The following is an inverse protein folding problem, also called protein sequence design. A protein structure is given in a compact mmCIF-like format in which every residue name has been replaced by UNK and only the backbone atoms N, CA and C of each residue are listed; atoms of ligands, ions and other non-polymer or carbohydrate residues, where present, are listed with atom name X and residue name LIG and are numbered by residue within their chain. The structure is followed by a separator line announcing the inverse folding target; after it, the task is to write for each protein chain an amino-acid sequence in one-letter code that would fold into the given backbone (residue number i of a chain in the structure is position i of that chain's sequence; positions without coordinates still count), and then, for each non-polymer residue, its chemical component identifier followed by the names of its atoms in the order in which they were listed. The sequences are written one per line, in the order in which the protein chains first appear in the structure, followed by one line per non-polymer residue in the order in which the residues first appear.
data_IF_470333820451
#
_entry.id   IF_470333820451
#
_cell.length_a   1.000
_cell.length_b   1.000
_cell.length_c   1.000
_cell.angle_alpha   90.00
_cell.angle_beta   90.00
_cell.angle_gamma   90.00
#
_symmetry.space_group_name_H-M   'P 1'
#
loop_
_entity.id
_entity.type
_entity.pdbx_description
1 polymer ?
#
# COMPACT_ATOMS: atom_id res chain seq x y z
N UNK A 1 15.12 -14.81 8.44
CA UNK A 1 15.47 -15.96 7.15
C UNK A 1 15.12 -14.15 6.11
N UNK A 2 16.02 -13.73 5.43
CA UNK A 2 16.40 -12.88 4.65
C UNK A 2 16.74 -13.65 3.79
N UNK A 3 15.48 -13.62 2.39
CA UNK A 3 16.17 -14.68 1.35
C UNK A 3 16.32 -13.90 0.11
N UNK A 4 17.68 -13.94 -0.13
CA UNK A 4 18.17 -13.24 -1.68
C UNK A 4 17.31 -13.69 -2.65
N UNK A 5 17.41 -12.82 -3.11
CA UNK A 5 16.38 -13.03 -4.90
C UNK A 5 15.04 -12.93 -4.71
N UNK A 6 14.22 -12.33 -3.90
CA UNK A 6 13.13 -12.64 -3.28
C UNK A 6 11.86 -11.65 -3.80
N UNK A 7 12.86 -10.53 -4.23
CA UNK A 7 12.04 -8.96 -5.31
C UNK A 7 13.46 -8.76 -6.23
N UNK A 8 13.17 -8.71 -7.62
CA UNK A 8 13.85 -8.58 -8.94
C UNK A 8 13.39 -6.95 -9.31
N UNK A 9 14.56 -6.26 -9.69
CA UNK A 9 14.38 -5.45 -10.79
C UNK A 9 15.86 -5.39 -11.64
N UNK A 10 16.37 -4.23 -12.38
CA UNK A 10 17.18 -4.07 -13.10
C UNK A 10 18.04 -5.56 -13.54
N UNK A 11 18.17 -6.51 -14.08
CA UNK A 11 19.02 -7.21 -13.90
C UNK A 11 20.36 -7.05 -14.25
N UNK A 12 20.59 -6.01 -14.81
CA UNK A 12 22.16 -5.28 -15.01
C UNK A 12 22.91 -5.13 -13.53
N UNK A 13 22.03 -4.72 -12.40
CA UNK A 13 22.66 -4.01 -11.36
C UNK A 13 23.76 -5.26 -10.58
N UNK A 14 23.50 -6.08 -10.29
CA UNK A 14 23.87 -7.55 -9.10
C UNK A 14 23.59 -6.84 -8.07
N UNK A 15 22.93 -5.55 -7.65
CA UNK A 15 23.21 -4.95 -6.56
C UNK A 15 22.03 -5.09 -5.44
N UNK A 16 22.42 -5.10 -4.10
CA UNK A 16 20.74 -6.12 -3.30
C UNK A 16 19.95 -3.88 -3.32
N UNK A 17 18.57 -4.43 -3.33
CA UNK A 17 17.62 -3.36 -3.19
C UNK A 17 17.76 -2.54 -2.57
N UNK A 18 18.07 -1.56 -2.45
CA UNK A 18 17.96 -0.32 -1.19
C UNK A 18 16.27 -0.32 -1.10
N UNK A 19 16.51 0.32 0.47
CA UNK A 19 15.30 0.65 1.06
C UNK A 19 14.58 1.83 0.61
N UNK A 20 14.72 2.85 -0.40
CA UNK A 20 13.85 3.38 -1.08
C UNK A 20 13.30 3.34 -2.38
N UNK A 21 13.96 1.97 -2.83
CA UNK A 21 13.74 1.44 -3.89
C UNK A 21 12.19 -0.40 -3.45
N UNK A 22 12.38 -0.02 -2.18
CA UNK A 22 11.71 -1.16 -1.45
C UNK A 22 10.54 -0.25 -0.82
N UNK A 23 10.62 0.89 -0.71
CA UNK A 23 9.56 1.99 -0.30
C UNK A 23 8.58 2.63 -1.38
N UNK A 24 9.61 2.74 -2.30
CA UNK A 24 8.99 2.81 -3.52
C UNK A 24 7.82 1.73 -4.16
N UNK A 25 8.35 0.73 -4.33
CA UNK A 25 7.50 -0.16 -4.53
C UNK A 25 5.81 -0.17 -3.54
N UNK A 26 6.53 -0.03 -2.09
CA UNK A 26 5.23 -0.22 -1.13
C UNK A 26 4.18 1.28 -1.77
N UNK A 27 4.71 2.28 -2.04
CA UNK A 27 3.95 3.68 -1.96
C UNK A 27 2.82 3.12 -3.13
N UNK A 28 3.73 2.85 -4.58
CA UNK A 28 2.91 2.30 -5.71
C UNK A 28 1.62 1.32 -5.47
N UNK A 29 1.95 0.72 -4.73
CA UNK A 29 1.32 -0.80 -4.38
C UNK A 29 -0.26 -0.38 -3.15
N UNK A 30 0.18 0.68 -2.28
CA UNK A 30 -0.89 1.54 -1.36
C UNK A 30 -1.52 2.97 -2.56
N UNK A 31 -1.11 3.33 -3.23
CA UNK A 31 -1.59 4.16 -4.49
C UNK A 31 -2.23 3.75 -5.01
N UNK A 32 -2.09 2.50 -5.48
CA UNK A 32 -2.89 1.73 -6.91
C UNK A 32 -2.50 2.18 -8.29
N UNK A 33 -0.94 2.65 -8.14
CA UNK A 33 -0.49 3.60 -9.67
C UNK A 33 -0.30 2.39 -10.37
N UNK A 34 0.73 1.23 -9.47
CA UNK A 34 1.12 0.06 -10.91
C UNK A 34 2.35 0.17 -11.36
N UNK A 35 3.14 1.22 -11.31
CA UNK A 35 4.72 1.49 -11.71
C UNK A 35 6.05 1.05 -11.34
N UNK A 36 5.74 -0.53 -10.77
CA UNK A 36 6.47 -0.69 -10.30
C UNK A 36 8.02 -1.51 -11.17
N UNK A 37 9.02 -1.24 -11.16
CA UNK A 37 10.09 -1.12 -11.95
C UNK A 37 10.54 -2.67 -11.08
N UNK A 38 10.08 -2.84 -9.85
CA UNK A 38 10.27 -4.14 -9.36
C UNK A 38 8.86 -4.70 -8.61
N UNK A 39 9.57 -6.19 -8.60
CA UNK A 39 8.30 -7.34 -9.01
C UNK A 39 8.86 -8.59 -7.80
N UNK A 40 7.49 -8.42 -7.31
CA UNK A 40 8.24 -9.55 -6.17
C UNK A 40 8.55 -11.17 -6.97
N UNK A 41 9.26 -11.58 -6.94
CA UNK A 41 9.68 -12.98 -7.44
C UNK A 41 9.22 -14.24 -6.69
N UNK A 42 9.20 -14.26 -5.61
CA UNK A 42 9.19 -15.44 -4.67
C UNK A 42 8.31 -15.29 -3.61
N UNK A 43 7.41 -16.23 -3.47
CA UNK A 43 6.02 -16.53 -2.94
C UNK A 43 5.74 -15.95 -1.46
N UNK A 44 6.53 -15.78 -0.24
CA UNK A 44 6.37 -14.78 0.63
C UNK A 44 6.33 -13.40 0.46
N UNK A 45 7.52 -12.48 -0.85
CA UNK A 45 6.93 -11.51 -1.47
C UNK A 45 6.05 -11.12 -2.07
N UNK A 46 4.86 -12.14 -2.61
CA UNK A 46 3.79 -11.97 -3.25
C UNK A 46 2.55 -11.72 -2.18
N UNK A 47 3.25 -12.69 -0.86
CA UNK A 47 1.96 -12.21 0.26
C UNK A 47 1.91 -11.09 0.43
N UNK A 48 3.08 -10.19 0.86
CA UNK A 48 3.10 -9.18 1.72
C UNK A 48 2.71 -8.25 0.85
N UNK A 49 2.65 -8.28 -0.43
CA UNK A 49 2.01 -7.68 -1.29
C UNK A 49 0.99 -7.41 -1.43
N UNK A 50 -0.11 -8.51 -1.66
CA UNK A 50 -1.16 -9.01 -1.44
C UNK A 50 -1.50 -8.27 0.24
N UNK A 51 -1.30 -8.37 1.28
CA UNK A 51 -1.54 -7.80 2.54
C UNK A 51 -1.21 -6.56 2.29
N UNK A 52 -0.23 -5.85 1.88
CA UNK A 52 -0.36 -3.95 1.75
C UNK A 52 -1.06 -3.52 0.98
N UNK A 53 -1.78 -4.11 -0.55
CA UNK A 53 -3.00 -3.85 -0.67
C UNK A 53 -4.24 -3.99 -0.19
N UNK A 54 -4.21 -4.51 0.77
CA UNK A 54 -5.41 -4.98 1.41
C UNK A 54 -5.29 -3.72 2.79
N UNK A 55 -4.25 -3.16 3.07
CA UNK A 55 -3.65 -2.12 3.97
C UNK A 55 -4.65 -0.39 3.84
N UNK A 56 -3.99 -1.01 2.14
CA UNK A 56 -4.37 0.32 1.43
C UNK A 56 -5.94 0.09 1.44
N UNK A 57 -6.78 -0.34 1.23
CA UNK A 57 -8.24 -0.25 1.04
C UNK A 57 -8.28 -0.09 2.43
N UNK A 58 -8.44 -0.92 3.51
CA UNK A 58 -8.91 -0.98 4.83
C UNK A 58 -8.51 0.84 5.52
N UNK A 59 -7.25 1.10 4.88
CA UNK A 59 -6.99 2.80 5.47
C UNK A 59 -8.13 3.81 4.98
N UNK A 60 -8.59 3.54 3.35
CA UNK A 60 -9.40 4.30 3.16
C UNK A 60 -10.66 4.13 3.58
N UNK A 61 -11.40 3.00 3.87
CA UNK A 61 -12.57 2.71 4.52
C UNK A 61 -12.64 2.92 5.46
N UNK A 62 -11.78 3.10 6.09
CA UNK A 62 -11.52 3.62 7.60
C UNK A 62 -11.95 5.09 8.01
N UNK A 63 -10.76 6.44 7.24
CA UNK A 63 -10.69 7.33 6.72
C UNK A 63 -12.23 8.18 6.21
N UNK A 64 -12.91 6.76 5.20
CA UNK A 64 -14.08 7.27 4.81
C UNK A 64 -15.24 6.93 5.53
N UNK A 65 -14.85 6.38 6.62
CA UNK A 65 -16.13 5.90 7.79
C UNK A 65 -16.52 7.19 8.78
N UNK A 66 -15.07 7.74 8.87
CA UNK A 66 -14.73 8.81 9.62
C UNK A 66 -15.37 9.97 9.09
N UNK A 67 -15.15 10.32 7.79
CA UNK A 67 -15.34 11.55 7.01
C UNK A 67 -17.33 10.95 7.26
N UNK A 68 -17.81 10.66 6.77
CA UNK A 68 -19.38 10.25 6.26
C UNK A 68 -19.96 10.60 8.10
N UNK A 69 -19.14 9.68 9.04
CA UNK A 69 -19.78 9.79 10.53
C UNK A 69 -19.58 11.27 11.24
N UNK A 70 -18.65 12.00 10.74
CA UNK A 70 -18.36 13.70 11.13
C UNK A 70 -20.05 14.46 10.39
N UNK A 71 -19.98 14.10 8.92
CA UNK A 71 -20.74 14.23 8.34
C UNK A 71 -22.32 14.45 8.61
N UNK A 72 -22.35 13.01 9.54
CA UNK A 72 -23.72 12.98 9.90
C UNK A 72 -24.32 13.80 10.99
N UNK A 73 -22.69 13.68 12.35
CA UNK A 73 -23.32 13.96 13.28
C UNK A 73 -23.21 15.96 13.17
N UNK A 74 -22.48 16.23 12.32
CA UNK A 74 -22.68 17.72 11.52
C UNK A 74 -24.23 18.25 10.81
N UNK A 75 -24.49 17.29 10.56
CA UNK A 75 -26.25 17.09 10.00
C UNK A 75 -27.29 17.30 11.02
N UNK A 76 -27.23 16.30 11.93
CA UNK A 76 -28.25 15.69 12.16
C UNK A 76 -28.39 17.30 13.66
N UNK A 77 -26.95 17.92 13.50
CA UNK A 77 -27.24 19.20 14.83
C UNK A 77 -28.10 20.51 14.16
N UNK A 78 -27.68 20.40 12.77
CA UNK A 78 -29.28 21.89 12.23
C UNK A 78 -30.30 21.73 11.90
N UNK A 79 -30.93 20.63 12.25
CA UNK A 79 -32.37 20.46 11.76
C UNK A 79 -33.40 20.41 13.47
N UNK A 80 -32.83 20.94 14.37
CA UNK A 80 -33.27 21.83 15.24
C UNK A 80 -32.96 23.15 15.54
N UNK A 81 -33.96 24.07 15.19
CA UNK A 81 -33.86 25.48 15.61
C UNK A 81 -35.43 25.89 14.61
#
# INVERSE_FOLDING_TARGET
MWIPASFGGDPAAGRPHTFLELLSLSFNNLSATGLGDIVPLTPPARVLVMLEQFAGVAYIAVVVSRLVGMTIVRYRGKGTS
#
